data_IF_968443466321
#
_entry.id   IF_968443466321
#
_cell.length_a   1.000
_cell.length_b   1.000
_cell.length_c   1.000
_cell.angle_alpha   90.00
_cell.angle_beta   90.00
_cell.angle_gamma   90.00
#
_symmetry.space_group_name_H-M   'P 1'
#
loop_
_entity.id
_entity.type
_entity.pdbx_description
1 polymer ?
#
# COMPACT_ATOMS: atom_id res chain seq x y z
N UNK A 1 29.12 -23.62 48.54
CA UNK A 1 30.02 -23.11 46.86
C UNK A 1 28.98 -23.42 46.07
N UNK A 2 28.17 -22.42 45.97
CA UNK A 2 26.35 -22.99 44.99
C UNK A 2 26.73 -21.98 43.95
N UNK A 3 27.34 -22.08 42.70
CA UNK A 3 27.38 -20.77 41.63
C UNK A 3 25.90 -21.32 40.89
N UNK A 4 24.65 -21.15 41.39
CA UNK A 4 23.25 -21.22 40.45
C UNK A 4 24.21 -20.88 38.75
N UNK A 5 24.41 -21.24 38.28
CA UNK A 5 24.70 -21.33 36.91
C UNK A 5 23.06 -20.87 36.36
N UNK A 6 22.82 -20.30 36.52
CA UNK A 6 21.76 -19.83 35.98
C UNK A 6 22.11 -19.33 33.94
N UNK A 7 21.35 -20.54 32.98
CA UNK A 7 21.28 -20.96 32.24
C UNK A 7 21.51 -19.95 30.80
N UNK A 8 22.83 -19.69 30.10
CA UNK A 8 22.68 -19.17 28.82
C UNK A 8 21.47 -19.60 27.74
N UNK A 9 20.75 -20.90 28.09
CA UNK A 9 19.60 -21.13 27.43
C UNK A 9 18.51 -19.96 27.26
N UNK A 10 18.27 -19.48 29.13
CA UNK A 10 17.08 -18.48 29.28
C UNK A 10 17.46 -17.09 28.26
N UNK A 11 18.49 -16.25 29.13
CA UNK A 11 19.07 -15.37 28.07
C UNK A 11 18.44 -15.41 26.65
N UNK A 12 18.70 -16.54 25.53
CA UNK A 12 18.23 -16.51 23.96
C UNK A 12 17.08 -16.96 23.98
N UNK A 13 16.04 -17.64 24.81
CA UNK A 13 15.08 -17.71 24.46
C UNK A 13 13.82 -16.51 25.07
N UNK A 14 14.54 -15.67 26.16
CA UNK A 14 13.74 -14.45 26.41
C UNK A 14 14.27 -13.27 25.45
N UNK A 15 15.28 -13.08 24.55
CA UNK A 15 15.67 -12.39 23.42
C UNK A 15 14.72 -12.44 22.42
N UNK A 16 14.72 -13.72 22.17
CA UNK A 16 13.71 -14.67 20.92
C UNK A 16 12.21 -13.91 21.56
N UNK A 17 11.77 -14.15 22.82
CA UNK A 17 10.29 -13.68 23.46
C UNK A 17 10.09 -11.97 22.87
N UNK A 18 11.42 -11.37 23.55
CA UNK A 18 11.12 -9.86 23.20
C UNK A 18 10.92 -9.32 22.13
N UNK A 19 11.93 -10.14 21.01
CA UNK A 19 12.20 -9.62 19.19
C UNK A 19 10.65 -9.88 18.71
N UNK A 20 10.04 -10.86 19.18
CA UNK A 20 8.20 -11.11 18.97
C UNK A 20 7.75 -10.21 19.00
N UNK A 21 7.53 -9.36 20.23
CA UNK A 21 6.87 -8.68 21.21
C UNK A 21 7.21 -7.03 20.09
N UNK A 22 8.30 -6.31 20.27
CA UNK A 22 8.80 -5.81 19.20
C UNK A 22 8.51 -5.95 17.84
N UNK A 23 8.60 -6.97 16.86
CA UNK A 23 7.99 -7.37 15.72
C UNK A 23 6.00 -6.77 15.96
N UNK A 24 5.57 -7.28 17.16
CA UNK A 24 3.82 -6.94 17.03
C UNK A 24 3.96 -5.34 17.53
N UNK A 25 4.94 -4.59 18.28
CA UNK A 25 4.93 -3.50 17.66
C UNK A 25 4.84 -2.66 16.12
N UNK A 26 5.65 -2.75 16.23
CA UNK A 26 6.28 -2.59 14.74
C UNK A 26 4.91 -2.74 13.53
N UNK A 27 4.36 -3.94 13.97
CA UNK A 27 3.25 -4.04 13.13
C UNK A 27 2.09 -3.37 12.89
N UNK A 28 2.07 -3.36 14.54
CA UNK A 28 0.81 -1.98 14.96
C UNK A 28 1.24 -0.77 14.57
N UNK A 29 2.45 -0.46 14.36
CA UNK A 29 2.17 1.26 14.07
C UNK A 29 2.29 1.35 12.61
N UNK A 30 2.38 0.08 11.89
CA UNK A 30 2.49 -0.24 10.47
C UNK A 30 1.32 0.13 10.02
N UNK A 31 -0.29 0.07 10.52
CA UNK A 31 -1.44 0.54 10.68
C UNK A 31 -1.43 1.77 10.41
N UNK A 32 -1.74 2.43 9.68
CA UNK A 32 -1.74 4.11 10.09
C UNK A 32 -3.30 4.23 9.34
N UNK A 33 -3.64 4.14 8.73
CA UNK A 33 -4.75 4.10 7.91
C UNK A 33 -6.13 3.01 7.76
N UNK A 34 -7.53 3.59 7.78
CA UNK A 34 -8.22 2.40 7.75
C UNK A 34 -7.93 2.03 6.63
N UNK A 35 -7.84 2.09 5.61
CA UNK A 35 -7.22 0.62 4.25
C UNK A 35 -6.25 0.17 4.57
N UNK A 36 -5.03 0.61 5.40
CA UNK A 36 -4.18 -0.29 5.65
C UNK A 36 -5.04 -1.75 7.27
N UNK A 37 -6.07 -0.86 7.71
CA UNK A 37 -6.34 -1.62 8.53
C UNK A 37 -7.45 -3.16 8.18
N UNK A 38 -8.38 -2.21 6.99
CA UNK A 38 -9.12 -3.13 5.95
C UNK A 38 -8.47 -4.69 5.26
N UNK A 39 -7.35 -4.05 4.72
CA UNK A 39 -6.26 -5.00 4.00
C UNK A 39 -5.50 -5.85 5.16
N UNK A 40 -5.22 -5.52 6.36
CA UNK A 40 -4.85 -7.00 7.41
C UNK A 40 -6.05 -7.38 7.54
N UNK A 41 -7.49 -6.72 8.17
CA UNK A 41 -8.53 -7.73 8.28
C UNK A 41 -9.18 -8.87 7.13
N UNK A 42 -8.66 -8.20 6.04
CA UNK A 42 -8.52 -9.00 4.63
C UNK A 42 -7.82 -10.11 4.75
N UNK A 43 -6.39 -9.86 5.06
CA UNK A 43 -5.45 -11.35 5.39
C UNK A 43 -6.20 -12.04 6.64
N UNK A 44 -7.03 -11.68 7.38
CA UNK A 44 -7.07 -12.61 7.97
C UNK A 44 -7.01 -12.05 9.83
N UNK A 45 -5.92 -10.90 9.80
CA UNK A 45 -6.16 -10.68 11.28
C UNK A 45 -6.81 -10.23 12.28
N UNK A 46 -6.24 -10.90 13.44
CA UNK A 46 -7.08 -10.15 14.19
C UNK A 46 -7.06 -9.18 15.34
N UNK A 47 -7.29 -8.21 15.35
CA UNK A 47 -6.89 -6.85 16.48
C UNK A 47 -7.13 -7.14 17.98
N UNK A 48 -7.51 -8.08 18.41
CA UNK A 48 -7.84 -8.85 19.75
C UNK A 48 -6.63 -9.89 20.42
N UNK A 49 -6.05 -9.54 21.24
CA UNK A 49 -5.18 -9.84 22.04
C UNK A 49 -4.69 -11.42 21.23
N UNK A 50 -5.39 -12.10 21.53
CA UNK A 50 -5.44 -14.05 20.84
C UNK A 50 -4.58 -13.62 19.39
N UNK A 51 -5.50 -12.68 18.64
CA UNK A 51 -5.26 -12.44 17.35
C UNK A 51 -4.21 -12.10 17.15
N UNK A 52 -3.21 -10.63 17.96
CA UNK A 52 -2.16 -10.46 17.75
C UNK A 52 -0.79 -11.35 17.78
N UNK A 53 -1.04 -12.30 19.08
CA UNK A 53 -0.39 -12.97 19.85
C UNK A 53 -0.28 -14.25 18.52
N UNK A 54 -1.14 -14.52 17.75
CA UNK A 54 -1.13 -15.84 16.48
C UNK A 54 -0.51 -14.90 15.66
N UNK A 55 -0.34 -13.49 15.48
CA UNK A 55 -0.16 -13.07 14.20
C UNK A 55 1.81 -13.11 14.18
N UNK A 56 2.03 -13.07 15.49
CA UNK A 56 3.80 -13.15 15.54
C UNK A 56 4.08 -14.13 16.54
N UNK A 57 3.27 -14.94 16.94
CA UNK A 57 3.56 -16.51 17.30
C UNK A 57 4.01 -16.12 18.97
N UNK A 58 3.84 -15.06 19.38
CA UNK A 58 4.17 -15.14 20.75
C UNK A 58 2.73 -15.31 21.82
N UNK A 59 3.76 -15.74 22.94
CA UNK A 59 3.09 -16.20 24.43
C UNK A 59 2.57 -15.25 25.19
N UNK A 60 1.37 -15.52 25.88
CA UNK A 60 0.67 -14.56 26.93
C UNK A 60 1.86 -13.92 27.83
N UNK A 61 2.64 -14.60 28.31
CA UNK A 61 3.66 -14.29 29.34
C UNK A 61 4.78 -13.52 28.93
N UNK A 62 4.96 -13.45 27.58
CA UNK A 62 6.40 -13.00 26.66
C UNK A 62 5.38 -11.57 26.64
N UNK A 63 4.51 -11.79 26.69
CA UNK A 63 3.78 -10.48 26.23
C UNK A 63 3.38 -9.73 27.16
N UNK A 64 2.46 -9.93 28.15
CA UNK A 64 1.91 -9.61 29.42
C UNK A 64 3.08 -9.21 30.52
N UNK A 65 3.87 -9.87 30.87
CA UNK A 65 4.71 -10.26 32.24
C UNK A 65 5.93 -10.07 31.84
N UNK A 66 6.96 -10.60 30.44
CA UNK A 66 7.97 -10.39 30.65
C UNK A 66 8.66 -9.08 29.86
N UNK A 67 7.61 -8.12 29.47
CA UNK A 67 8.31 -7.06 28.69
C UNK A 67 6.71 -5.85 28.96
N UNK A 68 6.86 -5.64 30.16
CA UNK A 68 5.60 -4.50 30.67
C UNK A 68 6.07 -3.34 29.74
N UNK A 69 7.43 -3.13 29.45
CA UNK A 69 7.46 -1.82 28.75
C UNK A 69 7.11 -1.74 27.09
N UNK A 70 6.81 -2.95 26.54
CA UNK A 70 6.10 -2.72 25.18
C UNK A 70 5.23 -2.91 25.54
N UNK A 71 4.46 -3.87 25.98
CA UNK A 71 3.19 -3.61 26.36
C UNK A 71 2.18 -2.80 26.31
N UNK A 72 2.88 -1.66 27.39
CA UNK A 72 2.73 -0.49 27.53
C UNK A 72 2.38 0.24 26.36
N UNK A 73 2.63 0.13 25.07
CA UNK A 73 2.83 0.79 23.48
C UNK A 73 2.15 0.14 22.97
N UNK A 74 2.29 -1.45 23.19
CA UNK A 74 0.98 -2.21 22.42
C UNK A 74 -0.23 -1.64 23.01
N UNK A 75 -0.33 -1.54 24.02
CA UNK A 75 -1.96 -1.48 24.06
C UNK A 75 -2.52 -0.20 23.74
N UNK A 76 -1.18 1.23 23.80
CA UNK A 76 -1.64 2.24 23.19
C UNK A 76 -2.07 2.24 21.62
N UNK A 77 -0.98 1.72 20.98
CA UNK A 77 -1.30 1.67 19.52
C UNK A 77 -2.23 0.72 19.04
N UNK A 78 -3.18 -0.10 19.87
CA UNK A 78 -4.31 -1.43 20.10
C UNK A 78 -5.09 -0.26 20.15
N UNK A 79 -5.36 0.67 21.13
CA UNK A 79 -6.56 1.59 21.51
C UNK A 79 -6.59 2.64 20.01
N UNK A 80 -5.27 3.02 19.65
CA UNK A 80 -5.18 3.75 18.87
C UNK A 80 -6.03 3.00 17.35
N UNK A 81 -5.60 1.93 17.00
CA UNK A 81 -5.96 0.93 15.85
C UNK A 81 -8.17 0.84 16.14
N UNK A 82 -8.32 0.89 17.40
CA UNK A 82 -9.50 0.77 18.10
C UNK A 82 -10.02 1.71 17.30
N UNK A 83 -9.94 2.77 17.76
CA UNK A 83 -10.35 4.25 17.18
C UNK A 83 -10.41 4.41 15.67
N UNK A 84 -9.33 4.31 15.01
CA UNK A 84 -9.27 3.78 13.48
C UNK A 84 -10.52 2.60 13.00
N UNK A 85 -10.97 1.85 13.82
CA UNK A 85 -12.10 1.45 13.56
C UNK A 85 -13.73 1.30 14.04
N UNK A 86 -13.69 2.35 14.87
CA UNK A 86 -14.27 3.12 15.01
C UNK A 86 -15.10 4.48 14.56
N UNK A 87 -14.17 5.32 13.97
CA UNK A 87 -13.78 6.04 12.97
C UNK A 87 -14.43 6.09 11.45
N UNK A 88 -14.20 4.35 11.20
CA UNK A 88 -14.86 3.87 10.11
C UNK A 88 -16.20 3.36 10.37
N UNK A 89 -16.56 2.81 11.48
CA UNK A 89 -18.21 2.52 11.41
C UNK A 89 -19.14 3.60 11.66
N UNK A 90 -18.77 4.44 12.28
CA UNK A 90 -19.20 6.07 12.74
C UNK A 90 -19.63 6.86 11.47
N UNK A 91 -18.51 6.33 10.27
CA UNK A 91 -18.36 7.13 8.57
C UNK A 91 -19.15 6.20 7.77
N UNK A 92 -19.49 4.80 8.54
CA UNK A 92 -20.62 3.91 7.73
C UNK A 92 -21.82 4.14 7.88
N UNK A 93 -22.18 4.01 9.81
CA UNK A 93 -23.48 4.83 9.68
C UNK A 93 -24.34 6.10 9.07
N UNK A 94 -23.03 7.45 8.74
CA UNK A 94 -23.71 8.45 7.96
C UNK A 94 -23.58 8.06 6.66
N UNK A 95 -22.79 7.07 6.10
CA UNK A 95 -23.04 7.25 4.42
C UNK A 95 -23.36 5.56 3.90
N UNK A 96 -24.51 4.75 4.90
CA UNK A 96 -25.43 4.17 3.81
C UNK A 96 -26.73 5.20 3.16
N UNK A 97 -26.81 6.17 3.42
CA UNK A 97 -27.89 6.95 1.96
C UNK A 97 -26.75 7.85 1.04
N UNK A 98 -25.21 8.07 1.33
CA UNK A 98 -24.49 8.78 0.49
C UNK A 98 -23.48 8.65 0.03
N UNK A 99 -22.88 7.23 0.35
CA UNK A 99 -21.77 6.95 -0.02
C UNK A 99 -22.07 6.06 -1.51
N UNK A 100 -22.70 5.47 -1.78
CA UNK A 100 -23.15 4.71 -2.98
C UNK A 100 -23.67 5.89 -4.26
N UNK A 101 -23.99 6.72 -3.97
CA UNK A 101 -24.07 7.93 -5.06
C UNK A 101 -22.33 8.54 -5.41
N UNK A 102 -21.72 8.62 -4.35
CA UNK A 102 -20.38 9.23 -4.55
C UNK A 102 -19.52 7.97 -5.56
N UNK A 103 -19.90 6.67 -4.78
CA UNK A 103 -18.72 5.69 -5.37
C UNK A 103 -18.88 5.45 -6.61
N UNK A 104 -20.39 5.29 -7.22
CA UNK A 104 -21.24 5.06 -8.35
C UNK A 104 -20.78 6.29 -9.47
N UNK A 105 -20.76 7.75 -8.83
CA UNK A 105 -20.19 8.48 -9.81
C UNK A 105 -18.29 8.82 -9.92
N UNK A 106 -17.47 8.56 -8.80
CA UNK A 106 -16.43 8.42 -9.20
C UNK A 106 -15.89 7.19 -10.06
N UNK A 107 -16.92 5.95 -9.69
CA UNK A 107 -16.55 4.99 -10.94
C UNK A 107 -16.88 5.28 -12.33
N UNK A 108 -17.41 6.24 -12.45
CA UNK A 108 -18.05 6.20 -14.42
C UNK A 108 -17.32 7.06 -14.18
N UNK A 109 -16.65 8.49 -13.85
CA UNK A 109 -16.10 9.97 -13.72
C UNK A 109 -14.88 8.42 -14.29
N UNK A 110 -14.14 7.68 -13.44
CA UNK A 110 -12.77 7.09 -14.00
C UNK A 110 -12.75 6.12 -15.32
N UNK A 111 -14.63 5.34 -15.42
CA UNK A 111 -14.11 5.07 -16.15
C UNK A 111 -14.41 5.49 -17.83
N UNK A 112 -15.07 7.42 -17.02
CA UNK A 112 -14.94 8.02 -18.80
C UNK A 112 -13.65 8.59 -18.85
N UNK A 113 -12.72 8.87 -17.64
CA UNK A 113 -11.40 9.42 -17.64
C UNK A 113 -10.71 8.17 -18.66
N UNK A 114 -10.68 6.55 -18.78
CA UNK A 114 -10.19 5.65 -18.83
C UNK A 114 -10.29 5.76 -20.57
N UNK A 115 -11.57 5.52 -20.86
CA UNK A 115 -11.92 5.55 -22.15
C UNK A 115 -11.34 7.00 -22.93
N UNK A 116 -11.40 8.36 -22.14
CA UNK A 116 -10.79 8.91 -22.49
C UNK A 116 -9.31 9.31 -22.73
N UNK A 117 -8.46 8.94 -22.46
CA UNK A 117 -7.03 8.13 -22.07
C UNK A 117 -6.68 7.54 -23.49
N UNK A 118 -7.49 6.56 -23.34
CA UNK A 118 -7.66 5.36 -24.77
C UNK A 118 -7.63 5.88 -26.18
N UNK A 119 -8.73 6.82 -26.00
CA UNK A 119 -8.40 7.49 -27.20
C UNK A 119 -7.79 8.34 -27.65
N UNK A 120 -7.59 9.53 -26.52
CA UNK A 120 -6.19 10.20 -26.77
C UNK A 120 -4.90 9.53 -27.18
N UNK A 121 -4.30 8.51 -26.76
CA UNK A 121 -3.59 7.49 -26.99
C UNK A 121 -3.89 7.03 -28.47
N UNK A 122 -4.55 6.95 -28.83
CA UNK A 122 -4.90 6.49 -30.38
C UNK A 122 -5.16 7.83 -31.11
N UNK A 123 -5.69 8.90 -30.73
CA UNK A 123 -5.14 9.97 -31.88
C UNK A 123 -4.09 10.45 -31.90
N UNK A 124 -2.91 10.44 -31.10
CA UNK A 124 -1.87 10.54 -30.64
C UNK A 124 -1.18 9.87 -31.21
N UNK A 125 -1.37 8.24 -31.57
CA UNK A 125 -0.47 7.48 -32.65
C UNK A 125 -1.28 7.55 -34.34
N UNK A 126 -2.10 8.25 -34.47
CA UNK A 126 -2.40 8.28 -35.61
C UNK A 126 -1.77 10.00 -36.10
N UNK A 127 -1.71 10.78 -34.99
CA UNK A 127 -0.36 11.82 -35.40
C UNK A 127 0.57 11.39 -35.60
N UNK A 128 1.09 10.65 -35.01
CA UNK A 128 2.62 10.28 -35.18
C UNK A 128 2.73 9.06 -36.43
N UNK A 129 2.12 8.48 -36.75
CA UNK A 129 2.27 8.00 -38.27
C UNK A 129 2.07 9.30 -39.23
N UNK A 130 0.89 10.20 -39.18
CA UNK A 130 0.70 11.21 -40.17
C UNK A 130 2.31 11.51 -40.34
N UNK A 131 3.02 12.26 -38.87
CA UNK A 131 4.36 12.70 -39.03
C UNK A 131 5.25 11.77 -39.53
N UNK A 132 5.14 10.69 -39.48
CA UNK A 132 6.52 10.01 -39.78
C UNK A 132 6.08 9.93 -41.70
N UNK A 133 4.72 9.76 -42.16
CA UNK A 133 4.60 10.21 -43.58
C UNK A 133 5.03 11.28 -44.40
N UNK A 134 4.85 12.40 -43.20
CA UNK A 134 4.80 13.53 -43.84
C UNK A 134 6.23 13.88 -43.78
N UNK A 135 7.22 13.51 -43.12
CA UNK A 135 8.91 13.57 -42.59
C UNK A 135 9.65 12.93 -44.13
N UNK A 136 9.04 11.72 -44.36
CA UNK A 136 9.31 11.07 -45.59
C UNK A 136 8.97 11.85 -46.75
N UNK A 137 7.68 12.17 -46.93
CA UNK A 137 7.38 13.01 -48.31
C UNK A 137 8.51 13.93 -48.18
N UNK A 138 8.82 14.93 -47.12
CA UNK A 138 9.77 16.01 -47.11
C UNK A 138 10.78 15.39 -47.28
N UNK A 139 12.12 14.40 -47.01
CA UNK A 139 12.93 13.81 -47.36
C UNK A 139 13.01 13.25 -49.06
N UNK A 140 11.61 12.58 -49.41
CA UNK A 140 11.87 12.95 -50.94
C UNK A 140 11.56 13.79 -51.90
N UNK A 141 10.81 15.35 -51.29
CA UNK A 141 10.63 16.38 -52.05
C UNK A 141 12.11 17.40 -51.78
N UNK A 142 13.20 17.13 -51.01
CA UNK A 142 14.53 17.32 -51.01
C UNK A 142 15.22 16.93 -51.65
N UNK A 143 15.30 16.08 -52.22
CA UNK A 143 16.05 14.84 -52.99
C UNK A 143 15.60 15.19 -54.38
N UNK A 144 14.47 15.21 -54.41
CA UNK A 144 13.81 15.69 -55.91
C UNK A 144 14.71 17.24 -56.37
N UNK A 145 14.30 18.15 -54.95
CA UNK A 145 14.63 19.60 -55.41
C UNK A 145 16.22 19.76 -55.65
N UNK A 146 16.80 19.06 -54.71
CA UNK A 146 18.64 19.02 -55.14
C UNK A 146 19.01 18.30 -55.86
N UNK A 147 18.19 17.11 -56.49
CA UNK A 147 18.46 16.89 -58.17
C UNK A 147 18.71 17.75 -59.22
N UNK A 148 17.41 18.75 -59.00
CA UNK A 148 16.88 19.41 -60.11
C UNK A 148 17.91 20.69 -60.02
N UNK A 149 17.91 21.33 -58.50
CA UNK A 149 19.35 22.30 -58.65
C UNK A 149 20.16 22.35 -59.22
N UNK A 150 21.12 20.67 -58.84
CA UNK A 150 22.19 20.04 -59.31
C UNK A 150 22.42 19.73 -60.80
N UNK A 151 20.89 20.25 -61.45
CA UNK A 151 21.07 19.56 -63.02
C UNK A 151 20.72 20.61 -63.65
N UNK A 152 20.45 21.90 -63.20
CA UNK A 152 20.67 23.07 -63.56
C UNK A 152 22.05 23.87 -63.87
N UNK A 153 22.92 23.09 -63.70
CA UNK A 153 24.57 23.89 -63.08
C UNK A 153 25.12 23.15 -64.54
#
# INVERSE_FOLDING_TARGET
MDQVSVNSSEKTKTGLARKKVEELLDFLVSVQTPDDLARELERGVKFHWEGLRRKVRCGTDALHVNNPDLFSLIEKEKERIGNILASGETKNKRRAGRGDKISTKATVELRGAKRSIKKKDQELNEAHLTNIMLLEKIARLERELSQRVGSSS
#
